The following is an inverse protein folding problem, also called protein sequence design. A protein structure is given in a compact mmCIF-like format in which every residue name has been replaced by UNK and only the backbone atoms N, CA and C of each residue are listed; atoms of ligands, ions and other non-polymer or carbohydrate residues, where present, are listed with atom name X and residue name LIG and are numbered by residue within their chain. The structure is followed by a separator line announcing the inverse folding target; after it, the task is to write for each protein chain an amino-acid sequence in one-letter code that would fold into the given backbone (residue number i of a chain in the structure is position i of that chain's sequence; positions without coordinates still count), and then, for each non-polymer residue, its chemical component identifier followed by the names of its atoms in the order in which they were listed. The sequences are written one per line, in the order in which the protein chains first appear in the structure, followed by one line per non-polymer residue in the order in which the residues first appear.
data_IF_760475374431
#
_entry.id   IF_760475374431
#
_cell.length_a   1.000
_cell.length_b   1.000
_cell.length_c   1.000
_cell.angle_alpha   90.00
_cell.angle_beta   90.00
_cell.angle_gamma   90.00
#
_symmetry.space_group_name_H-M   'P 1'
#
loop_
_entity.id
_entity.type
_entity.pdbx_description
1 polymer ?
#
# COMPACT_ATOMS: atom_id res chain seq x y z
N UNK A 1 40.09 42.69 45.27
CA UNK A 1 38.78 42.76 44.94
C UNK A 1 38.34 41.60 43.80
N UNK A 2 37.93 40.80 43.90
CA UNK A 2 37.58 39.48 43.11
C UNK A 2 36.30 39.31 42.50
N UNK A 3 36.38 39.63 40.78
CA UNK A 3 35.23 39.70 40.46
C UNK A 3 34.62 38.57 40.33
N UNK A 4 33.38 38.12 40.41
CA UNK A 4 32.64 36.97 40.28
C UNK A 4 32.16 37.25 38.48
N UNK A 5 32.31 35.88 37.96
CA UNK A 5 31.99 35.77 36.79
C UNK A 5 30.58 34.91 37.07
N UNK A 6 29.23 35.69 36.91
CA UNK A 6 27.77 34.77 36.75
C UNK A 6 27.71 34.32 35.54
N UNK A 7 27.73 32.62 35.70
CA UNK A 7 27.14 31.43 34.73
C UNK A 7 25.65 32.31 34.39
N UNK A 8 25.29 32.61 33.45
CA UNK A 8 23.64 32.36 33.27
C UNK A 8 23.56 30.78 32.45
N UNK A 9 23.19 29.77 33.28
CA UNK A 9 22.86 28.50 33.23
C UNK A 9 21.49 29.03 31.63
N UNK A 10 21.41 28.62 31.03
CA UNK A 10 20.29 28.85 29.89
C UNK A 10 19.74 27.64 29.85
N UNK A 11 18.02 27.34 30.50
CA UNK A 11 17.58 26.48 30.75
C UNK A 11 16.95 26.26 29.35
N UNK A 12 17.22 25.10 28.85
CA UNK A 12 17.30 24.33 27.16
C UNK A 12 15.13 23.57 27.67
N UNK A 13 14.73 24.35 26.95
CA UNK A 13 13.16 23.84 27.00
C UNK A 13 13.15 22.46 26.20
N UNK A 14 13.23 20.91 27.08
CA UNK A 14 13.38 19.41 25.97
C UNK A 14 11.72 19.75 25.88
N UNK A 15 11.13 19.74 25.05
CA UNK A 15 10.06 19.25 24.24
C UNK A 15 10.42 18.03 24.26
N UNK A 16 9.82 17.21 25.33
CA UNK A 16 9.71 15.75 25.06
C UNK A 16 8.33 15.37 24.06
N UNK A 17 8.71 15.23 23.00
CA UNK A 17 7.41 14.65 21.42
C UNK A 17 7.26 13.19 22.21
N UNK A 18 6.02 13.50 23.21
CA UNK A 18 4.99 12.10 23.52
C UNK A 18 4.49 11.15 22.21
N UNK A 19 5.25 10.35 21.73
CA UNK A 19 4.69 9.45 21.15
C UNK A 19 3.70 8.41 21.63
N UNK A 20 2.64 9.26 21.66
CA UNK A 20 1.91 8.27 22.20
C UNK A 20 1.78 6.84 21.28
N UNK A 21 2.98 5.82 21.52
CA UNK A 21 2.93 4.12 21.04
C UNK A 21 1.49 4.04 21.97
N UNK A 22 0.35 3.81 21.04
CA UNK A 22 -0.74 3.11 21.22
C UNK A 22 -0.28 1.58 21.57
N UNK A 23 0.01 0.98 22.80
CA UNK A 23 0.25 -0.58 23.14
C UNK A 23 -0.60 -1.59 22.09
N UNK A 24 -0.21 -2.02 21.18
CA UNK A 24 -0.73 -2.94 20.87
C UNK A 24 -1.67 -3.88 22.21
N UNK A 25 -2.52 -4.23 22.14
CA UNK A 25 -2.65 -5.44 23.43
C UNK A 25 -2.23 -6.55 22.64
N UNK A 26 -1.06 -7.39 23.38
CA UNK A 26 -0.52 -8.72 23.18
C UNK A 26 -1.28 -9.85 23.01
N UNK A 27 -1.32 -10.71 21.82
CA UNK A 27 -1.82 -11.87 21.71
C UNK A 27 -2.13 -12.67 23.04
N UNK A 28 -3.71 -12.85 23.61
CA UNK A 28 -3.59 -13.62 25.02
C UNK A 28 -3.10 -14.89 25.37
N UNK A 29 -2.59 -15.20 24.75
CA UNK A 29 -1.92 -16.78 24.36
C UNK A 29 -0.47 -16.81 23.79
N UNK A 30 0.18 -15.50 23.36
CA UNK A 30 1.59 -15.78 22.65
C UNK A 30 2.03 -14.33 23.37
N UNK A 31 3.30 -14.73 24.27
CA UNK A 31 4.39 -14.08 24.18
C UNK A 31 5.25 -13.84 23.41
N UNK A 32 4.93 -14.22 22.46
CA UNK A 32 5.34 -14.05 20.75
C UNK A 32 6.24 -12.45 20.40
N UNK A 33 5.82 -12.92 18.79
CA UNK A 33 6.10 -11.27 18.25
C UNK A 33 4.94 -10.78 17.83
N UNK A 34 4.99 -9.61 17.74
CA UNK A 34 3.49 -8.85 18.01
C UNK A 34 3.53 -8.64 16.47
N UNK A 35 1.84 -9.10 16.82
CA UNK A 35 1.09 -9.59 14.85
C UNK A 35 0.51 -8.09 14.90
N UNK A 36 1.12 -7.41 13.35
CA UNK A 36 0.56 -6.59 12.57
C UNK A 36 0.06 -6.86 11.31
N UNK A 37 -0.82 -5.70 11.19
CA UNK A 37 -1.58 -5.03 9.80
C UNK A 37 -1.24 -3.97 9.27
N UNK A 38 -0.56 -3.73 7.70
CA UNK A 38 -0.52 -2.46 7.18
C UNK A 38 -0.31 -3.02 5.98
N UNK A 39 0.39 -1.94 5.51
CA UNK A 39 -0.15 -2.16 3.78
C UNK A 39 1.35 -2.21 3.14
N UNK A 40 1.73 -2.76 1.93
CA UNK A 40 2.87 -3.14 1.06
C UNK A 40 2.83 -1.85 -0.17
N UNK A 41 1.51 -1.37 -0.54
CA UNK A 41 2.09 -0.27 -1.60
C UNK A 41 2.20 0.84 -1.27
N UNK A 42 3.44 1.12 -1.57
CA UNK A 42 4.66 2.43 -1.59
C UNK A 42 3.37 3.71 -2.06
N UNK A 43 3.03 3.66 -3.55
CA UNK A 43 2.70 4.80 -4.21
C UNK A 43 1.30 4.69 -4.81
N UNK A 44 0.79 5.20 -5.42
CA UNK A 44 -0.49 4.68 -6.45
C UNK A 44 -0.14 5.78 -7.57
N UNK A 45 -0.16 5.01 -8.75
CA UNK A 45 0.61 5.78 -10.44
C UNK A 45 -0.92 5.98 -10.89
N UNK A 46 -0.98 7.50 -11.40
CA UNK A 46 -1.94 7.86 -12.09
C UNK A 46 -1.06 7.72 -13.41
N UNK A 47 -1.87 6.85 -14.59
CA UNK A 47 -1.43 6.91 -15.79
C UNK A 47 -1.88 8.61 -16.67
N UNK A 48 -1.28 9.50 -17.40
CA UNK A 48 -1.63 10.47 -18.41
C UNK A 48 -2.17 9.52 -19.20
N UNK A 49 -3.48 10.31 -19.81
CA UNK A 49 -4.48 9.39 -20.36
C UNK A 49 -4.99 8.52 -20.55
N UNK A 50 -4.89 7.87 -19.54
CA UNK A 50 -6.23 6.86 -19.21
C UNK A 50 -6.43 6.77 -17.91
N UNK A 51 -7.64 5.61 -17.22
CA UNK A 51 -7.94 5.98 -16.30
C UNK A 51 -7.22 5.27 -15.02
N UNK A 52 -7.25 6.27 -14.18
CA UNK A 52 -6.12 6.64 -13.10
C UNK A 52 -6.98 5.00 -12.04
N UNK A 53 -6.98 3.88 -12.38
CA UNK A 53 -7.33 2.84 -11.85
C UNK A 53 -5.68 2.28 -10.92
N UNK A 54 -6.11 2.23 -9.16
CA UNK A 54 -4.92 1.82 -8.88
C UNK A 54 -5.58 0.54 -7.49
N UNK A 55 -4.27 -0.29 -6.66
CA UNK A 55 -4.93 -0.62 -5.55
C UNK A 55 -3.91 -0.72 -4.19
N UNK A 56 -3.93 -0.42 -3.26
CA UNK A 56 -3.71 -0.59 -2.08
C UNK A 56 -3.55 -2.19 -1.54
N UNK A 57 -2.57 -2.94 -1.58
CA UNK A 57 -2.46 -3.96 -0.89
C UNK A 57 -2.37 -4.15 0.89
N UNK A 58 -3.43 -4.60 1.09
CA UNK A 58 -3.42 -4.54 2.78
C UNK A 58 -2.69 -6.01 3.15
N UNK A 59 -1.81 -5.92 4.29
CA UNK A 59 -0.45 -6.99 5.02
C UNK A 59 -0.76 -7.43 6.25
N UNK A 60 -0.72 -8.59 6.88
CA UNK A 60 -0.86 -9.04 8.05
C UNK A 60 0.26 -9.67 8.10
N UNK A 61 0.71 -10.09 9.42
CA UNK A 61 1.47 -11.03 9.82
C UNK A 61 1.13 -11.38 11.15
N UNK A 62 0.85 -13.18 11.81
CA UNK A 62 0.84 -13.43 13.03
C UNK A 62 1.62 -14.84 12.99
N UNK A 63 1.90 -14.93 14.70
CA UNK A 63 2.85 -15.96 14.93
C UNK A 63 2.18 -16.84 15.33
N UNK A 64 0.44 -16.84 15.68
CA UNK A 64 0.16 -17.82 16.45
C UNK A 64 -1.13 -17.51 15.55
N UNK A 65 -2.28 -18.82 15.81
CA UNK A 65 -3.10 -19.24 14.59
C UNK A 65 -4.23 -18.28 15.03
N UNK A 66 -4.93 -17.44 13.82
CA UNK A 66 -5.85 -16.44 13.81
C UNK A 66 -6.79 -17.59 13.54
N UNK A 67 -7.96 -16.95 14.11
CA UNK A 67 -9.87 -17.34 14.35
C UNK A 67 -10.62 -16.34 13.81
N UNK A 68 -10.16 -14.99 13.54
CA UNK A 68 -10.85 -13.67 12.85
C UNK A 68 -9.96 -12.78 12.84
N UNK A 69 -10.73 -12.16 11.42
CA UNK A 69 -9.87 -10.79 11.53
C UNK A 69 -10.82 -10.11 11.04
N UNK A 70 -11.38 -8.56 11.54
CA UNK A 70 -11.58 -7.26 11.08
C UNK A 70 -11.14 -6.25 11.50
N UNK A 71 -10.95 -5.73 9.95
CA UNK A 71 -10.24 -4.31 9.82
C UNK A 71 -10.72 -3.30 9.45
N UNK A 72 -11.76 -2.39 10.09
CA UNK A 72 -12.49 -1.28 9.73
C UNK A 72 -11.48 -0.01 9.31
N UNK A 73 -11.89 0.69 7.74
CA UNK A 73 -10.58 1.62 6.83
C UNK A 73 -11.56 2.78 7.19
N UNK A 74 -10.82 3.66 7.62
CA UNK A 74 -11.10 5.08 6.97
C UNK A 74 -10.60 5.34 5.57
N UNK A 75 -11.11 5.90 4.80
CA UNK A 75 -10.69 6.06 3.93
C UNK A 75 -10.59 7.75 3.16
N UNK A 76 -9.77 8.29 3.04
CA UNK A 76 -9.08 9.52 2.85
C UNK A 76 -8.91 10.36 1.69
N UNK A 77 -8.98 10.92 0.56
CA UNK A 77 -8.38 11.58 -0.15
C UNK A 77 -9.25 11.42 -1.00
N UNK A 78 -8.53 12.03 -2.26
CA UNK A 78 -9.46 12.16 -3.54
C UNK A 78 -9.62 11.01 -4.88
N UNK A 79 -9.72 10.33 -4.16
CA UNK A 79 -10.67 8.68 -4.54
C UNK A 79 -11.85 8.05 -3.81
N UNK A 80 -12.21 7.01 -5.35
CA UNK A 80 -13.57 6.49 -5.45
C UNK A 80 -13.01 5.31 -5.00
N UNK A 81 -13.74 4.36 -3.96
CA UNK A 81 -13.71 2.77 -3.80
C UNK A 81 -14.30 2.58 -4.85
N UNK A 82 -13.60 1.12 -5.33
CA UNK A 82 -14.22 0.19 -6.50
C UNK A 82 -14.52 -0.93 -6.50
N UNK A 83 -13.61 -1.95 -5.36
CA UNK A 83 -13.68 -3.10 -5.02
C UNK A 83 -12.56 -3.35 -3.94
N UNK A 84 -12.54 -4.53 -3.88
CA UNK A 84 -11.69 -5.52 -2.46
C UNK A 84 -11.72 -6.79 -3.16
N UNK A 85 -10.47 -7.32 -3.41
CA UNK A 85 -9.73 -9.00 -3.80
C UNK A 85 -9.53 -9.51 -2.65
N UNK A 86 -9.59 -10.94 -2.87
CA UNK A 86 -9.03 -11.90 -1.81
C UNK A 86 -7.81 -12.57 -2.35
N UNK A 87 -8.31 -12.48 -3.69
CA UNK A 87 -7.33 -13.00 -4.71
C UNK A 87 -5.76 -13.19 -4.54
N UNK A 88 -5.68 -14.60 -4.53
CA UNK A 88 -3.97 -14.38 -4.27
C UNK A 88 -3.75 -14.21 -2.34
N UNK A 89 -4.33 -14.12 -1.62
CA UNK A 89 -4.31 -13.84 -0.37
C UNK A 89 -3.93 -15.18 0.43
N UNK A 90 -3.75 -14.63 1.94
CA UNK A 90 -3.66 -15.67 2.59
C UNK A 90 -5.12 -16.66 3.39
N UNK A 91 -6.39 -15.60 2.71
CA UNK A 91 -7.26 -16.15 3.55
C UNK A 91 -8.36 -16.02 2.00
N UNK A 92 -7.65 -16.62 1.27
CA UNK A 92 -8.47 -16.73 -0.26
C UNK A 92 -9.51 -17.96 -0.14
N UNK A 93 -8.43 -18.99 0.62
CA UNK A 93 -9.76 -20.30 0.83
C UNK A 93 -11.08 -20.22 1.52
N UNK A 94 -10.79 -19.00 2.41
CA UNK A 94 -11.77 -18.47 3.77
C UNK A 94 -13.15 -18.75 2.56
N UNK A 95 -14.55 -19.13 2.90
CA UNK A 95 -15.96 -18.95 2.44
C UNK A 95 -16.24 -17.48 2.75
N UNK A 96 -15.89 -17.36 4.36
CA UNK A 96 -16.65 -16.05 4.99
C UNK A 96 -15.98 -15.14 4.88
N UNK A 97 -15.90 -14.28 3.87
CA UNK A 97 -14.87 -12.96 3.66
C UNK A 97 -16.11 -12.26 3.04
N UNK A 98 -15.43 -10.50 3.85
CA UNK A 98 -16.45 -9.79 3.70
C UNK A 98 -15.66 -8.22 3.30
N UNK A 99 -15.85 -7.97 2.41
CA UNK A 99 -15.85 -5.90 2.14
C UNK A 99 -17.35 -5.02 2.15
N UNK A 100 -17.50 -4.57 3.31
CA UNK A 100 -18.31 -3.78 3.06
C UNK A 100 -17.92 -2.43 3.37
N UNK A 101 -18.46 -1.36 2.09
CA UNK A 101 -18.31 -0.31 2.24
C UNK A 101 -19.11 0.78 2.19
N UNK A 102 -19.30 1.76 3.45
CA UNK A 102 -20.21 2.75 3.56
C UNK A 102 -19.95 4.29 3.04
N UNK A 103 -20.33 4.04 2.00
CA UNK A 103 -20.28 5.31 1.05
C UNK A 103 -20.27 6.74 1.73
N UNK A 104 -21.33 6.93 2.72
CA UNK A 104 -21.82 8.33 3.41
C UNK A 104 -20.72 8.52 4.69
N UNK A 105 -19.73 7.63 4.98
CA UNK A 105 -18.66 7.51 6.07
C UNK A 105 -17.20 7.47 5.61
N UNK A 106 -17.27 7.09 4.28
CA UNK A 106 -16.22 6.67 3.45
C UNK A 106 -15.20 5.47 4.81
N UNK A 107 -16.17 4.72 4.93
CA UNK A 107 -15.61 3.35 5.78
C UNK A 107 -15.33 2.31 5.04
N UNK A 108 -14.74 1.65 5.46
CA UNK A 108 -14.54 0.14 4.72
C UNK A 108 -14.52 -0.89 5.70
N UNK A 109 -15.39 -2.27 5.90
CA UNK A 109 -14.88 -2.82 6.56
C UNK A 109 -14.60 -4.25 6.10
N UNK A 110 -13.21 -4.57 6.33
CA UNK A 110 -12.82 -6.05 6.03
C UNK A 110 -12.84 -7.29 7.05
N UNK A 111 -13.29 -8.12 6.58
CA UNK A 111 -13.92 -9.23 7.38
C UNK A 111 -13.23 -10.30 6.99
N UNK A 112 -12.70 -11.36 7.79
CA UNK A 112 -12.58 -13.12 7.63
C UNK A 112 -12.47 -13.80 8.61
N UNK A 113 -13.24 -14.54 8.24
CA UNK A 113 -14.00 -15.63 9.46
C UNK A 113 -14.11 -17.10 8.80
N UNK A 114 -12.85 -17.94 9.72
CA UNK A 114 -13.20 -19.48 9.30
C UNK A 114 -14.42 -20.04 9.99
N UNK A 115 -15.33 -20.34 9.21
CA UNK A 115 -16.60 -21.20 9.90
C UNK A 115 -16.87 -22.54 9.00
N UNK A 116 -16.01 -23.49 9.30
CA UNK A 116 -16.27 -24.94 9.21
C UNK A 116 -14.37 -24.82 8.70
N UNK A 117 -13.93 -24.13 8.15
CA UNK A 117 -12.70 -24.23 7.42
C UNK A 117 -11.59 -23.90 8.45
N UNK A 118 -10.22 -24.81 8.22
CA UNK A 118 -8.78 -24.23 9.13
C UNK A 118 -9.16 -22.57 9.37
N UNK A 119 -8.23 -22.59 10.71
CA UNK A 119 -8.09 -21.62 10.88
C UNK A 119 -7.08 -20.54 10.46
N UNK A 120 -6.84 -19.31 10.52
CA UNK A 120 -5.58 -18.85 9.25
C UNK A 120 -4.01 -19.24 10.42
N UNK A 121 -3.44 -19.68 9.68
CA UNK A 121 -1.84 -20.06 10.18
C UNK A 121 -1.34 -19.54 10.27
N UNK A 122 0.04 -19.21 11.31
CA UNK A 122 1.19 -18.23 11.41
C UNK A 122 1.61 -18.18 9.95
N UNK A 123 2.03 -16.94 9.94
CA UNK A 123 2.87 -16.81 8.80
C UNK A 123 2.64 -14.70 8.47
N UNK A 124 2.97 -14.40 7.64
CA UNK A 124 3.23 -13.17 6.82
C UNK A 124 2.61 -13.07 5.49
N UNK A 125 1.72 -11.99 5.06
CA UNK A 125 1.45 -12.46 3.57
C UNK A 125 -0.05 -10.82 3.75
N UNK A 126 -0.53 -11.44 2.25
CA UNK A 126 -1.39 -10.58 1.75
C UNK A 126 -2.84 -10.75 2.67
N UNK A 127 -3.20 -9.61 2.75
CA UNK A 127 -4.91 -10.13 3.38
C UNK A 127 -6.31 -10.16 2.41
N UNK A 128 -5.77 -8.70 1.68
CA UNK A 128 -6.77 -8.23 0.05
C UNK A 128 -6.12 -7.33 -0.07
N UNK A 129 -6.20 -7.01 -1.36
CA UNK A 129 -6.35 -5.87 -2.44
C UNK A 129 -7.70 -4.78 -2.46
N UNK A 130 -7.18 -3.60 -2.25
CA UNK A 130 -8.71 -2.59 -2.14
C UNK A 130 -8.11 -1.82 -3.60
N UNK A 131 -8.91 -1.67 -4.59
CA UNK A 131 -9.21 -1.04 -5.46
C UNK A 131 -9.70 0.27 -5.50
N UNK A 132 -9.08 1.42 -6.41
CA UNK A 132 -9.81 2.69 -6.29
C UNK A 132 -9.71 3.30 -7.59
N UNK A 133 -10.71 4.17 -8.01
CA UNK A 133 -10.62 5.05 -8.94
C UNK A 133 -10.04 6.64 -8.35
N UNK A 134 -8.87 7.03 -8.54
CA UNK A 134 -8.16 8.44 -8.15
C UNK A 134 -8.66 9.37 -9.11
N UNK A 135 -9.04 10.39 -8.64
CA UNK A 135 -10.16 11.28 -8.85
C UNK A 135 -8.97 12.52 -8.96
N UNK A 136 -8.10 12.63 -9.04
CA UNK A 136 -7.07 13.81 -9.09
C UNK A 136 -5.48 13.10 -9.34
N UNK A 137 -4.74 13.91 -9.53
CA UNK A 137 -3.78 13.60 -10.45
C UNK A 137 -2.82 14.10 -9.11
N UNK A 138 -3.23 14.36 -8.17
CA UNK A 138 -2.64 15.51 -7.00
C UNK A 138 -3.56 15.25 -5.99
N UNK A 139 -2.10 14.56 -4.61
CA UNK A 139 -2.51 13.94 -3.24
C UNK A 139 -2.14 12.62 -3.13
N UNK A 140 -2.78 12.96 -1.88
CA UNK A 140 -2.37 11.16 -0.85
C UNK A 140 -3.43 10.74 -0.71
N UNK A 141 -3.79 9.63 -1.07
CA UNK A 141 -4.83 8.81 -0.30
C UNK A 141 -4.30 8.00 1.19
N UNK A 142 -5.65 8.21 2.14
CA UNK A 142 -4.63 7.32 3.89
C UNK A 142 -5.58 6.87 3.75
N UNK A 143 -4.94 5.88 4.52
CA UNK A 143 -5.92 4.39 5.04
C UNK A 143 -5.85 4.38 6.47
N UNK A 144 -6.65 4.32 7.31
CA UNK A 144 -6.03 5.02 8.86
C UNK A 144 -7.58 3.63 9.74
N UNK A 145 -7.20 3.24 10.71
CA UNK A 145 -8.10 2.37 11.22
C UNK A 145 -9.50 3.66 12.12
N UNK A 146 -10.78 2.52 11.58
CA UNK A 146 -11.60 3.33 12.55
C UNK A 146 -12.99 2.60 13.15
N UNK A 147 -13.68 3.04 13.74
CA UNK A 147 -14.41 2.27 14.20
C UNK A 147 -15.83 2.00 13.13
N UNK A 148 -16.52 0.77 12.66
CA UNK A 148 -17.71 0.62 11.70
C UNK A 148 -18.59 0.51 12.72
N UNK A 149 -19.73 0.87 12.82
CA UNK A 149 -20.81 0.53 13.23
C UNK A 149 -21.37 -0.98 12.34
N UNK A 150 -22.39 -1.82 13.68
CA UNK A 150 -22.14 -1.04 15.23
C UNK A 150 -21.24 -1.49 16.31
N UNK A 151 -20.32 -1.95 15.74
CA UNK A 151 -19.82 -2.38 17.04
C UNK A 151 -18.15 -3.22 16.57
N UNK A 152 -18.06 -2.61 14.88
CA UNK A 152 -16.51 -3.54 14.86
C UNK A 152 -15.42 -2.27 14.34
N UNK A 153 -14.49 -2.75 15.14
CA UNK A 153 -13.26 -1.94 15.32
C UNK A 153 -12.19 -3.07 15.37
N UNK A 154 -10.87 -2.32 14.93
CA UNK A 154 -9.64 -3.27 14.32
C UNK A 154 -9.39 -4.52 15.01
N UNK A 155 -9.47 -5.98 15.17
CA UNK A 155 -9.12 -6.70 16.20
C UNK A 155 -8.68 -8.02 15.59
N UNK A 156 -7.88 -8.73 15.84
CA UNK A 156 -7.52 -10.15 15.66
C UNK A 156 -8.80 -11.32 16.86
N UNK A 157 -8.41 -12.83 16.41
CA UNK A 157 -9.29 -13.40 17.35
C UNK A 157 -8.39 -14.31 17.49
N UNK A 158 -7.52 -14.96 18.67
CA UNK A 158 -7.05 -16.24 19.33
C UNK A 158 -7.42 -17.15 20.08
N UNK A 159 -6.64 -17.57 20.43
CA UNK A 159 -6.74 -17.49 21.73
C UNK A 159 -7.82 -19.30 22.34
N UNK A 160 -8.34 -19.81 23.05
CA UNK A 160 -8.84 -20.84 23.57
C UNK A 160 -9.55 -20.77 25.03
N UNK A 161 -10.77 -20.67 25.32
CA UNK A 161 -11.02 -19.85 24.91
C UNK A 161 -10.98 -18.50 23.55
N UNK A 162 -11.87 -17.80 22.40
CA UNK A 162 -11.38 -17.33 21.55
C UNK A 162 -11.72 -15.44 22.25
N UNK A 163 -10.30 -14.74 21.98
CA UNK A 163 -10.74 -13.42 22.74
C UNK A 163 -9.89 -12.93 21.46
N UNK A 164 -10.36 -11.49 21.28
CA UNK A 164 -10.08 -10.38 20.27
C UNK A 164 -9.32 -9.30 21.35
N UNK A 165 -7.97 -9.21 20.37
CA UNK A 165 -7.05 -8.16 20.54
C UNK A 165 -6.86 -7.41 19.28
N UNK A 166 -6.45 -6.12 19.96
CA UNK A 166 -5.63 -5.16 18.42
C UNK A 166 -3.98 -5.52 18.01
N UNK A 167 -3.72 -6.30 16.92
CA UNK A 167 -2.82 -5.95 16.29
C UNK A 167 -1.54 -4.82 16.33
N UNK A 168 -0.97 -4.64 15.98
CA UNK A 168 0.17 -3.47 15.84
C UNK A 168 -0.46 -3.14 14.57
N UNK A 169 -0.86 -1.77 13.69
CA UNK A 169 -1.29 -1.44 12.83
C UNK A 169 -0.09 -0.13 12.64
N UNK A 170 0.38 -0.25 11.39
CA UNK A 170 0.83 1.26 10.86
C UNK A 170 -0.33 1.69 10.02
N UNK A 171 -0.69 2.76 9.76
CA UNK A 171 -1.63 3.83 8.94
C UNK A 171 -1.09 3.84 7.81
N UNK A 172 -1.67 4.04 6.50
CA UNK A 172 -1.17 4.11 5.51
C UNK A 172 -1.13 5.51 4.93
N UNK A 173 -0.11 6.20 4.03
CA UNK A 173 -0.13 7.46 3.50
C UNK A 173 0.64 7.08 1.67
N UNK A 174 -0.53 7.02 0.96
CA UNK A 174 0.01 6.71 -0.73
C UNK A 174 -0.09 8.04 -1.64
N UNK A 175 0.99 8.31 -1.64
CA UNK A 175 1.25 9.82 -2.46
C UNK A 175 0.96 9.17 -3.70
N UNK A 176 -0.18 10.35 -4.69
CA UNK A 176 -0.14 9.74 -6.64
C UNK A 176 0.73 10.27 -6.93
N UNK A 177 1.40 9.57 -7.72
CA UNK A 177 2.53 10.15 -8.65
C UNK A 177 1.81 9.56 -10.11
N UNK A 178 2.12 10.88 -10.49
CA UNK A 178 1.51 11.23 -12.17
C UNK A 178 2.78 10.48 -12.95
N UNK A 179 2.35 9.86 -14.16
CA UNK A 179 3.37 9.23 -14.74
C UNK A 179 2.45 9.27 -16.56
N UNK A 180 3.60 9.51 -17.51
CA UNK A 180 3.36 9.46 -18.88
C UNK A 180 4.11 7.84 -19.38
N UNK A 181 2.93 6.82 -19.87
CA UNK A 181 3.44 5.64 -20.20
C UNK A 181 4.53 5.89 -21.44
N UNK A 182 5.59 5.14 -21.12
CA UNK A 182 6.65 5.18 -22.25
C UNK A 182 7.79 6.51 -21.90
N UNK A 183 7.85 7.23 -20.99
CA UNK A 183 8.64 8.68 -20.43
C UNK A 183 9.21 7.78 -19.57
N UNK A 184 10.44 6.49 -19.79
CA UNK A 184 11.38 6.04 -19.20
C UNK A 184 11.99 6.46 -18.45
N UNK A 185 12.21 8.35 -18.64
CA UNK A 185 13.62 8.98 -18.22
C UNK A 185 12.82 10.19 -17.03
N UNK A 186 11.41 10.06 -17.12
CA UNK A 186 10.61 11.01 -16.61
C UNK A 186 10.85 12.47 -16.74
N UNK A 187 11.31 12.57 -18.57
CA UNK A 187 11.23 13.83 -18.84
C UNK A 187 10.04 14.84 -18.86
N UNK A 188 8.81 13.59 -19.03
CA UNK A 188 7.70 14.16 -19.56
C UNK A 188 7.31 14.35 -20.73
N UNK A 189 8.46 13.38 -21.98
CA UNK A 189 8.10 13.41 -23.15
C UNK A 189 8.48 12.17 -23.41
N UNK A 190 8.02 11.53 -24.43
CA UNK A 190 7.71 10.47 -25.19
C UNK A 190 9.06 10.30 -26.11
N UNK A 191 10.50 9.88 -26.35
CA UNK A 191 11.25 10.35 -27.64
C UNK A 191 11.97 9.17 -27.67
N UNK A 192 13.58 9.39 -28.28
CA UNK A 192 14.21 8.82 -28.63
C UNK A 192 15.40 8.80 -26.92
N UNK A 193 15.44 9.44 -26.62
CA UNK A 193 16.07 9.54 -25.26
C UNK A 193 15.33 8.74 -24.35
N UNK A 194 14.32 8.44 -24.18
CA UNK A 194 13.81 6.92 -23.47
C UNK A 194 14.27 5.91 -24.12
N UNK A 195 13.99 5.41 -25.35
CA UNK A 195 14.57 4.29 -26.07
C UNK A 195 15.98 4.69 -25.74
N UNK A 196 16.85 5.03 -25.79
CA UNK A 196 18.36 4.62 -25.24
C UNK A 196 18.69 4.80 -23.77
N UNK A 197 17.43 4.93 -22.68
CA UNK A 197 17.31 5.15 -21.38
C UNK A 197 17.04 3.47 -20.68
N UNK A 198 15.76 3.08 -22.24
CA UNK A 198 15.98 1.56 -21.44
C UNK A 198 16.58 0.38 -22.46
N UNK A 199 17.30 1.27 -23.20
CA UNK A 199 18.55 0.19 -23.75
C UNK A 199 19.56 -0.39 -22.69
N UNK A 200 19.96 1.16 -22.09
CA UNK A 200 21.11 1.19 -21.07
C UNK A 200 20.24 -0.05 -19.58
N UNK A 201 19.23 0.76 -19.19
CA UNK A 201 18.72 -0.17 -18.36
C UNK A 201 18.85 -1.59 -18.35
N UNK A 202 18.19 -2.25 -19.56
CA UNK A 202 18.15 -4.04 -19.89
C UNK A 202 18.95 -4.61 -20.58
N UNK A 203 19.87 -3.65 -20.94
CA UNK A 203 21.27 -4.44 -21.78
C UNK A 203 22.48 -3.89 -20.89
N UNK A 204 22.81 -3.13 -20.09
CA UNK A 204 23.91 -2.36 -19.58
C UNK A 204 23.97 -2.23 -18.11
N UNK A 205 23.11 -2.75 -17.65
CA UNK A 205 22.69 -2.47 -16.19
C UNK A 205 22.70 -1.28 -15.84
N UNK A 206 22.27 -0.38 -16.76
CA UNK A 206 22.00 1.46 -16.37
C UNK A 206 21.23 1.71 -15.61
N UNK A 207 20.99 2.74 -14.84
CA UNK A 207 19.73 3.10 -13.69
C UNK A 207 18.16 2.33 -13.97
N UNK A 208 17.82 2.21 -13.25
CA UNK A 208 16.43 2.09 -12.86
C UNK A 208 15.65 3.09 -13.39
N UNK A 209 14.66 2.90 -14.66
CA UNK A 209 13.76 4.21 -15.01
C UNK A 209 13.36 4.91 -13.23
N UNK A 210 12.65 5.66 -13.08
CA UNK A 210 12.23 6.87 -12.04
C UNK A 210 11.14 6.57 -11.53
N UNK A 211 9.92 5.95 -12.84
CA UNK A 211 8.80 5.22 -12.65
C UNK A 211 8.66 4.49 -13.66
N UNK A 212 9.62 3.00 -12.73
CA UNK A 212 9.12 1.37 -13.36
C UNK A 212 8.05 1.64 -14.05
N UNK A 213 6.90 1.33 -13.92
CA UNK A 213 5.63 1.38 -14.33
C UNK A 213 5.10 1.77 -15.72
N UNK A 214 6.19 3.32 -15.71
CA UNK A 214 5.58 3.68 -16.93
C UNK A 214 6.84 3.36 -17.86
N UNK A 215 7.90 2.31 -17.89
CA UNK A 215 8.27 1.41 -19.00
C UNK A 215 8.14 0.14 -19.13
N UNK A 216 7.02 -0.49 -18.39
CA UNK A 216 6.68 -1.38 -18.77
C UNK A 216 5.31 -1.31 -19.79
N UNK A 217 5.62 -1.18 -21.32
CA UNK A 217 5.15 -0.35 -22.56
C UNK A 217 3.90 -0.82 -22.70
N UNK A 218 4.38 -2.54 -23.04
CA UNK A 218 3.32 -3.63 -23.01
C UNK A 218 2.43 -4.24 -22.41
N UNK A 219 2.56 -3.83 -21.04
CA UNK A 219 1.24 -4.13 -19.83
C UNK A 219 1.57 -5.46 -19.76
N UNK A 220 3.13 -6.41 -19.84
CA UNK A 220 3.22 -7.61 -19.43
C UNK A 220 3.56 -7.94 -18.42
N UNK A 221 3.82 -6.93 -17.28
CA UNK A 221 4.32 -6.70 -15.77
C UNK A 221 6.00 -7.04 -16.20
N UNK A 222 7.14 -6.75 -16.82
CA UNK A 222 8.31 -6.91 -16.98
C UNK A 222 8.38 -5.79 -17.58
N UNK A 223 9.52 -5.34 -17.47
CA UNK A 223 10.80 -4.26 -18.23
C UNK A 223 11.67 -5.06 -18.84
N UNK A 224 11.35 -5.02 -20.18
CA UNK A 224 12.43 -5.91 -21.32
C UNK A 224 12.72 -5.51 -22.55
N UNK A 225 12.94 -6.24 -23.48
CA UNK A 225 13.46 -6.23 -24.38
C UNK A 225 12.42 -5.78 -25.62
N UNK A 226 10.93 -6.58 -25.15
CA UNK A 226 9.87 -6.00 -25.61
C UNK A 226 9.07 -4.75 -25.83
N UNK A 227 9.61 -4.05 -24.56
CA UNK A 227 9.25 -2.61 -24.31
C UNK A 227 10.39 -1.60 -25.34
N UNK A 228 11.27 -1.94 -25.09
CA UNK A 228 12.44 -1.34 -26.09
C UNK A 228 11.48 -1.41 -27.71
N UNK A 229 11.22 -2.67 -28.68
CA UNK A 229 10.83 -2.55 -29.44
C UNK A 229 9.52 -2.12 -29.61
N UNK A 230 8.64 -2.41 -28.51
CA UNK A 230 6.84 -1.27 -28.45
C UNK A 230 7.65 -0.04 -28.66
N UNK A 231 8.62 0.97 -27.62
CA UNK A 231 8.55 2.15 -28.11
C UNK A 231 9.51 2.94 -29.40
N UNK A 232 10.08 1.70 -29.89
CA UNK A 232 10.53 2.25 -31.14
C UNK A 232 9.46 2.00 -32.50
N UNK A 233 8.80 1.17 -32.35
CA UNK A 233 7.13 1.10 -33.07
C UNK A 233 6.52 2.44 -33.04
N UNK A 234 6.12 2.97 -32.02
CA UNK A 234 5.87 3.90 -31.36
C UNK A 234 6.05 5.37 -31.95
N UNK A 235 7.42 5.10 -31.58
CA UNK A 235 8.21 6.79 -31.98
C UNK A 235 8.64 6.45 -33.55
N UNK A 236 8.50 5.87 -34.34
CA UNK A 236 9.26 5.87 -35.54
C UNK A 236 8.52 4.93 -36.72
N UNK A 237 7.30 4.33 -36.32
CA UNK A 237 7.12 3.52 -37.09
C UNK A 237 5.02 3.77 -37.25
N UNK A 238 4.40 4.72 -36.28
CA UNK A 238 3.43 5.01 -35.97
C UNK A 238 2.63 3.78 -35.28
N UNK A 239 3.47 2.92 -34.60
CA UNK A 239 2.76 2.10 -33.27
C UNK A 239 1.88 1.96 -32.89
N UNK A 240 1.28 1.42 -31.84
CA UNK A 240 0.05 2.30 -31.22
C UNK A 240 0.75 2.79 -30.30
N UNK A 241 0.47 3.95 -29.22
CA UNK A 241 1.04 4.42 -28.18
C UNK A 241 0.93 3.12 -27.01
N UNK A 242 1.79 3.41 -26.17
CA UNK A 242 2.20 2.92 -24.93
C UNK A 242 0.99 2.70 -23.50
N UNK A 243 0.64 2.06 -23.17
CA UNK A 243 -0.42 1.58 -22.76
C UNK A 243 0.35 1.66 -20.67
N UNK A 244 -0.67 1.69 -19.78
CA UNK A 244 -0.11 1.73 -18.78
C UNK A 244 -0.10 0.53 -18.48
N UNK A 245 1.63 0.18 -17.53
CA UNK A 245 2.32 -0.87 -17.09
C UNK A 245 1.47 -1.32 -15.60
N UNK A 246 1.69 -2.67 -15.81
CA UNK A 246 1.20 -3.54 -14.50
C UNK A 246 2.33 -3.51 -13.25
N UNK A 247 3.40 -2.84 -13.37
CA UNK A 247 4.65 -3.15 -12.14
C UNK A 247 3.89 -2.30 -10.83
N UNK A 248 4.37 -3.06 -9.61
CA UNK A 248 4.23 -2.39 -8.53
C UNK A 248 4.53 -1.37 -8.59
#
# INVERSE_FOLDING_TARGET
MRRQTQIKLATGLLISLLFSVAWADQDPDDPGLADTLGFSTPALYYPLGYPGIAFVGVRFFNDNIVKAITCPFLISGSVSYDSTSFLGSRVEYLENKTANYNFSESKLLIGALPVGEDPIPPGTGSLCKIWFTLNDTVGNLTLDTTFFEPSNHLAFVAGTPPEDYVPQFTAGSFPIVVYLPGDANNSRWVDIVDIIYLVKYVSYGGAIPPILVGADLNGDCMVNIADIVYLVNYVYKNGPAPIPGCLP
#
